data_IF_471180285213
#
_entry.id   IF_471180285213
#
_cell.length_a   1.000
_cell.length_b   1.000
_cell.length_c   1.000
_cell.angle_alpha   90.00
_cell.angle_beta   90.00
_cell.angle_gamma   90.00
#
_symmetry.space_group_name_H-M   'P 1'
#
loop_
_entity.id
_entity.type
_entity.pdbx_description
1 polymer ?
#
# COMPACT_ATOMS: atom_id res chain seq x y z
N UNK A 1 -19.28 41.36 12.11
CA UNK A 1 -18.19 40.62 11.26
C UNK A 1 -16.79 40.27 12.23
N UNK A 2 -16.43 38.73 12.32
CA UNK A 2 -16.41 37.62 11.10
C UNK A 2 -17.03 36.70 11.91
N UNK A 3 -17.50 35.65 10.60
CA UNK A 3 -18.37 34.24 10.75
C UNK A 3 -16.80 33.23 10.80
N UNK A 4 -16.96 32.48 11.51
CA UNK A 4 -16.18 31.63 11.65
C UNK A 4 -16.23 30.41 10.99
N UNK A 5 -15.99 30.84 9.36
CA UNK A 5 -16.48 29.16 8.84
C UNK A 5 -15.60 27.94 9.42
N UNK A 6 -15.60 26.68 9.92
CA UNK A 6 -15.41 25.66 10.22
C UNK A 6 -15.16 24.98 8.82
N UNK A 7 -13.74 24.87 9.06
CA UNK A 7 -12.89 24.15 8.03
C UNK A 7 -13.31 22.75 8.07
N UNK A 8 -14.30 22.40 7.19
CA UNK A 8 -14.90 20.81 7.35
C UNK A 8 -13.45 20.18 6.17
N UNK A 9 -13.13 19.33 7.26
CA UNK A 9 -11.72 18.40 7.27
C UNK A 9 -12.61 17.27 6.29
N UNK A 10 -11.74 17.59 5.18
CA UNK A 10 -12.29 16.11 4.35
C UNK A 10 -11.34 14.47 4.38
N UNK A 11 -11.80 13.92 5.42
CA UNK A 11 -11.49 13.02 5.53
C UNK A 11 -11.33 11.64 4.55
N UNK A 12 -10.18 11.14 4.40
CA UNK A 12 -10.67 9.96 3.18
C UNK A 12 -11.45 8.85 3.42
N UNK A 13 -12.09 9.18 4.69
CA UNK A 13 -13.17 8.05 5.00
C UNK A 13 -14.60 8.67 4.80
N UNK A 14 -14.94 10.43 4.38
CA UNK A 14 -16.02 10.82 3.99
C UNK A 14 -17.14 9.94 3.58
N UNK A 15 -17.07 9.10 2.49
CA UNK A 15 -18.13 8.54 1.52
C UNK A 15 -17.99 6.25 2.05
N UNK A 16 -17.43 6.18 2.85
CA UNK A 16 -16.92 4.94 2.93
C UNK A 16 -18.39 4.34 3.95
N UNK A 17 -19.34 3.69 2.92
CA UNK A 17 -20.38 2.76 3.75
C UNK A 17 -20.20 1.67 4.85
N UNK A 18 -21.13 1.92 5.56
CA UNK A 18 -21.35 0.97 6.83
C UNK A 18 -20.24 -0.29 6.90
N UNK A 19 -19.36 -0.40 7.13
CA UNK A 19 -18.83 -1.70 7.37
C UNK A 19 -19.39 -3.07 7.75
N UNK A 20 -20.05 -3.20 8.20
CA UNK A 20 -20.92 -4.20 8.67
C UNK A 20 -22.02 -4.88 7.81
N UNK A 21 -21.86 -4.02 6.66
CA UNK A 21 -22.90 -4.20 5.05
C UNK A 21 -22.09 -5.46 4.38
N UNK A 22 -20.56 -5.34 4.62
CA UNK A 22 -19.55 -6.15 4.09
C UNK A 22 -19.66 -7.39 4.80
N UNK A 23 -19.67 -8.47 3.46
CA UNK A 23 -19.12 -9.61 4.20
C UNK A 23 -17.70 -10.44 3.68
N UNK A 24 -17.79 -12.23 3.70
CA UNK A 24 -16.61 -12.38 3.41
C UNK A 24 -16.76 -12.57 1.60
N UNK A 25 -18.07 -12.23 1.11
CA UNK A 25 -18.39 -12.28 -0.53
C UNK A 25 -18.40 -11.01 -1.12
N UNK A 26 -18.35 -9.70 -0.50
CA UNK A 26 -17.70 -8.38 -0.82
C UNK A 26 -16.68 -8.17 -1.65
N UNK A 27 -16.51 -8.09 -3.00
CA UNK A 27 -15.22 -7.38 -3.05
C UNK A 27 -14.74 -6.43 -2.76
N UNK A 28 -13.57 -6.00 -3.37
CA UNK A 28 -13.05 -4.63 -3.07
C UNK A 28 -13.67 -3.23 -3.41
N UNK A 29 -14.49 -3.66 -4.73
CA UNK A 29 -15.03 -2.99 -5.75
C UNK A 29 -16.53 -2.78 -5.24
N UNK A 30 -17.29 -3.21 -4.02
CA UNK A 30 -18.31 -3.15 -3.56
C UNK A 30 -18.11 -2.28 -2.42
N UNK A 31 -16.97 -2.58 -1.91
CA UNK A 31 -16.80 -1.61 -0.66
C UNK A 31 -16.36 -0.42 -0.72
N UNK A 32 -15.52 -0.09 -1.94
CA UNK A 32 -15.59 1.27 -2.44
C UNK A 32 -16.10 1.68 -3.30
N UNK A 33 -17.36 1.56 -3.37
CA UNK A 33 -18.80 2.26 -4.64
C UNK A 33 -18.60 3.25 -3.91
N UNK A 34 -18.30 4.84 -4.81
CA UNK A 34 -18.76 5.95 -4.14
C UNK A 34 -17.51 6.74 -3.86
N UNK A 35 -16.40 5.98 -3.44
CA UNK A 35 -14.87 6.49 -3.24
C UNK A 35 -14.35 7.14 -3.70
N UNK A 36 -14.04 8.22 -4.20
CA UNK A 36 -13.32 9.16 -4.54
C UNK A 36 -12.04 9.49 -4.30
N UNK A 37 -10.85 8.99 -4.70
CA UNK A 37 -9.18 9.46 -5.03
C UNK A 37 -8.56 10.08 -5.75
N UNK A 38 -9.13 10.95 -6.42
CA UNK A 38 -8.63 12.05 -7.06
C UNK A 38 -7.44 12.84 -6.52
N UNK A 39 -6.40 12.88 -7.25
CA UNK A 39 -5.42 13.64 -6.72
C UNK A 39 -4.68 13.17 -5.54
N UNK A 40 -5.26 11.95 -5.03
CA UNK A 40 -4.69 10.84 -3.66
C UNK A 40 -3.67 10.23 -4.44
N UNK A 41 -2.65 10.06 -3.79
CA UNK A 41 -1.22 8.91 -4.06
C UNK A 41 -1.07 8.22 -2.97
N UNK A 42 -0.93 6.99 -3.38
CA UNK A 42 -0.62 5.79 -2.79
C UNK A 42 0.76 5.42 -3.09
N UNK A 43 1.23 4.48 -1.72
CA UNK A 43 2.40 3.59 -2.24
C UNK A 43 1.87 2.13 -1.62
N UNK A 44 1.59 1.43 -2.26
CA UNK A 44 1.36 -0.65 -1.79
C UNK A 44 2.76 -1.33 -2.08
N UNK A 45 3.18 -1.73 -1.03
CA UNK A 45 4.66 -2.96 -0.85
C UNK A 45 3.97 -3.97 -1.52
N UNK A 46 4.89 -4.75 -2.35
CA UNK A 46 4.17 -6.06 -2.89
C UNK A 46 3.18 -6.36 -3.53
N UNK A 47 3.31 -4.42 -4.39
CA UNK A 47 2.09 -4.58 -5.18
C UNK A 47 1.92 -5.62 -6.87
N UNK A 48 2.53 -6.22 -6.58
CA UNK A 48 2.93 -7.03 -7.90
C UNK A 48 2.38 -8.29 -7.83
N UNK A 49 2.12 -8.88 -6.36
CA UNK A 49 0.48 -10.25 -6.85
C UNK A 49 -0.39 -10.03 -5.61
N UNK A 50 -1.12 -11.10 -5.31
CA UNK A 50 -2.14 -10.96 -4.44
C UNK A 50 -3.13 -9.82 -4.03
N UNK A 51 -3.46 -9.80 -3.14
CA UNK A 51 -3.80 -8.76 -2.06
C UNK A 51 -3.16 -7.32 -2.39
N UNK A 52 -1.62 -7.27 -2.83
CA UNK A 52 -0.97 -6.07 -3.08
C UNK A 52 -1.71 -5.46 -4.24
N UNK A 53 -1.62 -6.28 -5.47
CA UNK A 53 -2.05 -6.27 -6.42
C UNK A 53 -3.49 -5.74 -6.75
N UNK A 54 -4.90 -6.28 -5.75
CA UNK A 54 -6.31 -5.77 -5.96
C UNK A 54 -6.29 -4.56 -5.01
N UNK A 55 -5.82 -4.55 -4.06
CA UNK A 55 -5.28 -3.16 -3.51
C UNK A 55 -4.88 -2.37 -4.45
N UNK A 56 -4.17 -2.28 -5.08
CA UNK A 56 -3.73 -1.04 -6.22
C UNK A 56 -4.43 -1.11 -7.00
N UNK A 57 -5.35 -1.96 -7.54
CA UNK A 57 -6.24 -2.26 -8.82
C UNK A 57 -7.49 -1.25 -8.62
N UNK A 58 -7.49 -1.42 -6.89
CA UNK A 58 -8.86 -0.47 -6.67
C UNK A 58 -8.74 1.01 -6.17
N UNK A 59 -7.23 0.91 -5.46
CA UNK A 59 -6.98 2.10 -5.61
C UNK A 59 -7.20 2.97 -6.51
N UNK A 60 -6.09 3.05 -7.89
CA UNK A 60 -6.51 3.15 -9.14
C UNK A 60 -7.47 3.66 -9.91
N UNK A 61 -8.58 2.10 -9.58
CA UNK A 61 -9.76 2.56 -10.36
C UNK A 61 -10.66 3.35 -9.71
N UNK A 62 -10.20 3.87 -8.23
CA UNK A 62 -11.04 4.68 -7.74
C UNK A 62 -10.27 6.11 -7.94
N UNK A 63 -9.18 6.75 -8.96
CA UNK A 63 -8.77 7.84 -8.83
C UNK A 63 -7.08 8.06 -8.46
N UNK A 64 -6.76 7.03 -7.86
CA UNK A 64 -5.56 7.12 -6.54
C UNK A 64 -4.49 6.80 -7.43
N UNK A 65 -2.98 8.03 -7.60
CA UNK A 65 -2.05 7.10 -8.35
C UNK A 65 -1.75 6.35 -7.29
N UNK A 66 -0.81 5.66 -7.54
CA UNK A 66 -0.30 4.33 -7.28
C UNK A 66 0.98 3.91 -7.44
N UNK A 67 2.03 3.72 -6.36
CA UNK A 67 3.36 3.32 -6.62
C UNK A 67 3.39 1.64 -6.09
N UNK A 68 2.76 1.09 -7.20
CA UNK A 68 3.80 -0.32 -7.00
C UNK A 68 5.40 -1.04 -6.16
N UNK A 69 5.28 -0.62 -5.16
CA UNK A 69 6.68 -0.86 -4.38
C UNK A 69 7.25 -2.53 -4.45
N UNK A 70 8.07 -2.79 -5.33
CA UNK A 70 8.14 -4.16 -5.51
C UNK A 70 9.38 -4.91 -5.39
N UNK A 71 10.25 -5.73 -5.26
CA UNK A 71 11.21 -6.29 -5.44
C UNK A 71 11.78 -6.62 -6.56
N UNK A 72 10.83 -7.01 -7.65
CA UNK A 72 10.93 -7.40 -8.97
C UNK A 72 10.55 -6.36 -9.93
N UNK A 73 10.91 -5.39 -10.34
CA UNK A 73 10.57 -4.71 -11.21
C UNK A 73 9.63 -5.03 -12.76
N UNK A 74 10.33 -5.99 -13.10
CA UNK A 74 9.63 -6.77 -14.14
C UNK A 74 8.18 -7.56 -13.96
N UNK A 75 8.34 -8.02 -12.91
CA UNK A 75 6.89 -8.54 -12.47
C UNK A 75 5.79 -7.61 -11.67
N UNK A 76 6.58 -6.09 -11.24
CA UNK A 76 5.40 -4.90 -11.29
C UNK A 76 5.07 -4.36 -12.55
N UNK A 77 5.73 -4.48 -13.69
CA UNK A 77 5.37 -3.94 -14.89
C UNK A 77 4.33 -3.91 -15.29
N UNK A 78 4.63 -5.79 -15.33
CA UNK A 78 3.66 -6.72 -15.76
C UNK A 78 1.99 -6.56 -14.85
N UNK A 79 2.17 -6.51 -13.75
CA UNK A 79 1.29 -6.06 -12.54
C UNK A 79 0.67 -4.78 -13.24
N UNK A 80 1.33 -3.97 -13.22
CA UNK A 80 0.28 -2.47 -13.72
C UNK A 80 -0.13 -2.62 -14.84
N UNK A 81 0.92 -3.05 -15.90
CA UNK A 81 0.02 -3.73 -17.26
C UNK A 81 -1.34 -4.22 -17.23
N UNK A 82 -1.77 -5.49 -16.17
CA UNK A 82 -2.71 -6.15 -15.99
C UNK A 82 -3.80 -5.47 -15.45
N UNK A 83 -3.35 -4.38 -14.33
CA UNK A 83 -4.00 -3.44 -13.55
C UNK A 83 -4.48 -2.09 -14.22
N UNK A 84 -3.91 -1.74 -15.76
CA UNK A 84 -4.66 -0.77 -16.87
C UNK A 84 -5.54 -1.19 -17.39
N UNK A 85 -5.35 -2.60 -18.03
CA UNK A 85 -6.31 -3.65 -18.78
C UNK A 85 -6.99 -3.73 -18.37
N UNK A 86 -7.77 -4.45 -16.84
CA UNK A 86 -8.67 -4.58 -16.38
C UNK A 86 -9.54 -3.53 -15.73
N UNK A 87 -8.88 -2.06 -15.70
CA UNK A 87 -9.63 -1.08 -15.31
C UNK A 87 -10.08 -0.53 -16.75
N UNK A 88 -9.08 -0.52 -17.45
CA UNK A 88 -9.76 0.13 -19.08
C UNK A 88 -11.14 -0.88 -19.65
N UNK A 89 -10.85 -2.17 -18.99
CA UNK A 89 -12.39 -3.33 -19.35
C UNK A 89 -13.68 -2.98 -18.57
N UNK A 90 -13.43 -2.35 -17.55
CA UNK A 90 -14.61 -1.92 -16.29
C UNK A 90 -14.82 -0.88 -17.28
N UNK A 91 -14.44 0.58 -17.24
CA UNK A 91 -14.95 1.50 -17.64
C UNK A 91 -15.24 1.33 -19.26
N UNK A 92 -14.55 0.48 -20.01
CA UNK A 92 -15.67 0.45 -21.26
C UNK A 92 -17.15 -0.26 -21.40
N UNK A 93 -17.36 -1.17 -19.91
CA UNK A 93 -18.28 -1.67 -19.89
C UNK A 93 -19.35 -1.03 -19.16
N UNK A 94 -19.01 0.12 -18.76
CA UNK A 94 -20.24 0.86 -17.54
C UNK A 94 -20.64 1.70 -18.61
N UNK A 95 -20.89 1.52 -19.96
CA UNK A 95 -20.84 2.45 -20.37
C UNK A 95 -20.51 4.00 -20.88
N UNK A 96 -19.40 4.33 -19.89
CA UNK A 96 -18.89 5.48 -20.66
C UNK A 96 -18.33 5.50 -21.56
N UNK A 97 -18.95 6.48 -22.33
CA UNK A 97 -19.86 6.16 -23.81
C UNK A 97 -18.05 6.26 -25.34
N UNK A 98 -18.60 5.22 -26.45
CA UNK A 98 -17.96 4.62 -26.92
C UNK A 98 -17.05 6.01 -27.75
N UNK A 99 -17.06 7.08 -27.38
CA UNK A 99 -16.04 8.43 -28.16
C UNK A 99 -15.74 9.00 -26.92
N UNK A 100 -15.66 8.81 -25.51
CA UNK A 100 -15.04 8.84 -24.79
C UNK A 100 -13.31 8.43 -24.77
N UNK A 101 -12.43 8.71 -25.17
CA UNK A 101 -11.29 7.90 -25.22
C UNK A 101 -10.89 7.68 -23.72
N UNK A 102 -9.84 6.51 -23.88
CA UNK A 102 -9.42 5.97 -22.57
C UNK A 102 -8.62 7.05 -21.96
N UNK A 103 -8.96 7.83 -20.47
CA UNK A 103 -8.30 8.86 -20.23
C UNK A 103 -6.96 9.04 -20.10
N UNK A 104 -6.06 9.99 -20.56
CA UNK A 104 -4.72 9.63 -20.36
C UNK A 104 -4.14 9.28 -19.21
N UNK A 105 -4.73 10.14 -18.32
CA UNK A 105 -5.30 10.01 -16.99
C UNK A 105 -4.70 8.50 -15.98
N UNK A 106 -5.29 7.19 -16.35
CA UNK A 106 -5.75 6.11 -15.72
C UNK A 106 -4.17 5.40 -16.21
N UNK A 107 -3.78 5.55 -17.23
CA UNK A 107 -1.98 4.78 -17.53
C UNK A 107 -1.00 5.61 -16.66
N UNK A 108 -1.47 6.75 -16.74
CA UNK A 108 -0.01 8.01 -15.49
C UNK A 108 -0.38 7.48 -14.02
N UNK A 109 -1.50 6.81 -13.75
CA UNK A 109 -1.80 6.56 -12.19
C UNK A 109 -0.96 5.35 -11.44
N UNK A 110 -0.62 4.62 -12.22
CA UNK A 110 0.17 3.65 -12.11
C UNK A 110 1.54 3.09 -12.50
N UNK A 111 2.47 3.69 -11.23
CA UNK A 111 3.97 3.37 -11.37
C UNK A 111 4.81 2.16 -10.36
N UNK A 112 5.88 1.94 -11.31
CA UNK A 112 6.75 0.72 -10.65
C UNK A 112 8.34 1.19 -9.83
N UNK A 113 8.29 1.01 -8.85
CA UNK A 113 9.37 1.81 -8.12
C UNK A 113 10.24 -0.23 -7.22
N UNK A 114 11.45 -0.24 -7.18
CA UNK A 114 12.34 -1.12 -6.69
C UNK A 114 12.05 -1.10 -5.05
N UNK A 115 11.63 -1.93 -4.83
CA UNK A 115 11.73 -2.05 -2.82
C UNK A 115 12.22 -3.20 -2.44
N UNK A 116 12.98 -3.48 -1.93
CA UNK A 116 13.22 -5.02 -0.84
C UNK A 116 13.20 -4.80 0.43
N UNK A 117 12.44 -4.93 1.36
CA UNK A 117 11.87 -4.78 2.39
C UNK A 117 13.13 -5.38 3.04
N UNK A 118 14.25 -6.54 2.30
CA UNK A 118 14.91 -7.62 2.73
C UNK A 118 16.60 -6.38 3.05
N UNK A 119 16.55 -5.48 2.96
CA UNK A 119 17.90 -4.89 2.93
C UNK A 119 17.12 -3.38 3.18
N UNK A 120 17.96 -2.76 4.19
CA UNK A 120 17.58 -1.66 5.00
C UNK A 120 18.13 -0.46 3.95
N UNK A 121 19.77 -1.27 3.04
CA UNK A 121 20.16 0.04 1.83
C UNK A 121 18.51 0.38 1.04
N UNK A 122 18.16 -0.70 0.48
CA UNK A 122 17.11 -0.64 -0.57
C UNK A 122 16.01 0.06 0.10
N UNK A 123 15.53 0.08 1.14
CA UNK A 123 14.34 0.89 1.92
C UNK A 123 14.63 2.10 1.91
N UNK A 124 16.10 2.94 1.96
CA UNK A 124 16.34 3.77 2.16
C UNK A 124 16.58 4.58 0.72
N UNK A 125 17.33 3.90 -0.31
CA UNK A 125 17.03 4.35 -1.72
C UNK A 125 15.73 4.45 -1.84
N UNK A 126 14.75 3.32 -1.79
CA UNK A 126 13.73 3.85 -2.20
C UNK A 126 13.00 5.00 -1.81
N UNK A 127 12.78 5.27 -0.07
CA UNK A 127 12.10 6.29 0.10
C UNK A 127 13.09 7.41 -0.28
N UNK A 128 14.22 7.86 -0.19
CA UNK A 128 15.26 8.91 -0.90
C UNK A 128 14.77 9.45 -2.49
N UNK A 129 14.56 8.13 -3.33
CA UNK A 129 14.14 8.44 -4.63
C UNK A 129 12.40 8.89 -4.83
N UNK A 130 11.93 8.38 -3.66
CA UNK A 130 10.47 8.57 -4.15
C UNK A 130 10.31 10.31 -3.19
N UNK A 131 11.35 10.38 -2.42
CA UNK A 131 11.09 11.94 -1.71
C UNK A 131 11.58 13.04 -2.84
N UNK A 132 12.43 12.54 -3.49
CA UNK A 132 13.31 13.39 -4.71
C UNK A 132 12.03 13.37 -5.90
N UNK A 133 11.04 12.91 -6.23
CA UNK A 133 10.00 13.03 -7.54
C UNK A 133 9.36 13.82 -6.83
N UNK A 134 9.36 14.96 -5.33
CA UNK A 134 8.49 15.52 -5.06
C UNK A 134 6.66 15.56 -4.73
N UNK A 135 6.57 14.74 -4.96
CA UNK A 135 4.58 14.02 -4.85
C UNK A 135 4.36 14.19 -3.59
N UNK A 136 2.53 14.16 -3.41
CA UNK A 136 2.29 14.11 -2.19
C UNK A 136 2.51 12.67 -2.27
N UNK A 137 2.22 12.28 -0.59
CA UNK A 137 2.14 11.04 0.09
C UNK A 137 1.24 11.20 0.68
N UNK A 138 -0.20 10.45 0.55
CA UNK A 138 -1.13 10.35 1.54
C UNK A 138 -1.68 8.83 1.98
N UNK A 139 -1.33 7.75 1.23
CA UNK A 139 -1.64 6.20 1.66
C UNK A 139 -0.49 5.58 1.61
N UNK A 140 -0.07 4.85 2.77
CA UNK A 140 1.17 3.78 2.63
C UNK A 140 0.47 3.11 3.40
N UNK A 141 0.32 1.59 2.11
CA UNK A 141 0.41 -0.20 2.16
C UNK A 141 1.10 -0.58 2.77
N UNK A 142 1.35 -1.17 3.97
CA UNK A 142 2.81 -1.89 4.20
C UNK A 142 1.40 -3.36 4.01
N UNK A 143 1.54 -3.77 3.09
CA UNK A 143 1.06 -5.08 2.48
C UNK A 143 2.55 -6.39 2.58
N UNK A 144 3.54 -6.08 1.61
CA UNK A 144 4.63 -7.05 1.13
C UNK A 144 4.65 -7.79 2.03
N UNK A 145 4.93 -9.13 2.53
CA UNK A 145 5.60 -10.44 3.47
C UNK A 145 5.15 -11.58 2.58
N UNK A 146 6.43 -12.38 3.51
CA UNK A 146 6.87 -13.25 2.92
C UNK A 146 6.58 -14.41 4.36
N UNK A 147 6.16 -15.68 4.15
CA UNK A 147 6.05 -16.48 5.24
C UNK A 147 6.64 -18.12 4.49
N UNK A 148 6.73 -18.98 5.59
CA UNK A 148 6.90 -20.14 5.52
C UNK A 148 8.38 -20.57 4.37
N UNK A 149 8.82 -19.39 3.97
CA UNK A 149 10.27 -19.43 3.65
C UNK A 149 11.62 -20.71 4.36
N UNK A 150 12.31 -21.17 3.82
CA UNK A 150 13.51 -21.74 4.59
C UNK A 150 14.35 -20.45 5.29
N UNK A 151 15.08 -21.01 6.53
CA UNK A 151 15.74 -19.70 7.23
C UNK A 151 16.95 -19.43 6.46
N UNK A 152 16.55 -17.89 6.70
CA UNK A 152 17.27 -17.17 6.04
C UNK A 152 17.50 -15.79 6.77
N UNK A 153 18.91 -15.21 6.21
CA UNK A 153 18.94 -13.81 6.66
C UNK A 153 19.05 -12.94 5.72
N UNK A 154 18.50 -12.08 6.00
CA UNK A 154 18.36 -10.34 5.44
C UNK A 154 19.85 -9.88 4.94
N UNK A 155 20.10 -9.35 4.25
CA UNK A 155 21.15 -8.18 3.81
C UNK A 155 21.62 -7.79 5.16
N UNK A 156 21.04 -7.46 6.30
CA UNK A 156 21.31 -7.00 7.55
C UNK A 156 21.12 -7.85 8.40
N UNK A 157 21.35 -8.71 8.24
CA UNK A 157 21.67 -10.06 9.50
C UNK A 157 20.23 -10.18 10.51
N UNK A 158 18.97 -9.47 9.60
CA UNK A 158 17.86 -10.44 10.43
C UNK A 158 17.41 -11.73 10.16
N UNK A 159 16.56 -12.16 10.50
CA UNK A 159 15.85 -13.18 9.91
C UNK A 159 14.78 -12.83 9.39
N UNK A 160 14.51 -14.41 8.40
CA UNK A 160 14.06 -13.11 6.88
C UNK A 160 12.40 -12.64 7.38
N UNK A 161 11.87 -13.22 7.89
CA UNK A 161 10.23 -13.01 7.73
C UNK A 161 10.44 -12.10 8.44
N UNK A 162 11.06 -11.70 10.01
CA UNK A 162 10.97 -10.48 10.78
C UNK A 162 11.74 -9.30 9.64
N UNK A 163 12.75 -9.86 9.39
CA UNK A 163 13.69 -8.38 8.38
C UNK A 163 12.48 -8.08 7.59
N UNK A 164 12.24 -8.68 6.57
CA UNK A 164 10.97 -8.22 6.07
C UNK A 164 9.30 -8.04 6.42
N UNK A 165 9.00 -8.32 6.93
CA UNK A 165 7.49 -8.42 7.09
C UNK A 165 7.58 -7.20 8.37
N UNK A 166 8.59 -6.80 8.98
CA UNK A 166 8.80 -6.12 10.22
C UNK A 166 9.73 -4.77 10.19
N UNK A 167 10.99 -5.29 9.93
CA UNK A 167 12.34 -4.43 10.13
C UNK A 167 11.71 -3.19 8.88
N UNK A 168 11.84 -3.91 8.10
CA UNK A 168 11.77 -3.04 6.61
C UNK A 168 10.76 -1.78 6.49
N UNK A 169 9.30 -2.82 6.77
CA UNK A 169 8.31 -1.72 6.94
C UNK A 169 8.66 -0.70 8.11
N UNK A 170 8.95 -1.23 9.03
CA UNK A 170 8.93 -0.05 10.49
C UNK A 170 10.12 1.04 9.85
N UNK A 171 11.33 0.94 9.33
CA UNK A 171 12.14 1.45 8.49
C UNK A 171 11.74 2.56 7.55
N UNK A 172 10.95 2.13 6.52
CA UNK A 172 10.04 2.87 5.23
C UNK A 172 9.06 3.37 5.85
N UNK A 173 8.65 2.82 6.92
CA UNK A 173 7.01 4.22 7.76
C UNK A 173 7.84 5.30 7.93
N UNK A 174 9.16 4.89 8.87
CA UNK A 174 9.68 6.11 9.56
C UNK A 174 10.35 7.00 8.94
N UNK A 175 10.78 6.46 7.41
CA UNK A 175 11.38 7.71 6.72
C UNK A 175 10.35 8.40 5.39
N UNK A 176 8.90 7.84 5.59
CA UNK A 176 8.16 8.67 4.77
C UNK A 176 7.21 8.91 5.82
N UNK A 177 6.93 9.07 6.75
CA UNK A 177 6.15 9.50 8.00
C UNK A 177 6.22 11.20 8.12
N UNK A 178 7.53 11.55 7.71
CA UNK A 178 7.76 13.52 7.45
C UNK A 178 6.34 13.55 6.24
N UNK A 179 6.91 13.21 5.17
CA UNK A 179 6.20 13.05 3.49
C UNK A 179 4.58 13.36 3.90
N UNK A 180 4.26 12.05 4.66
CA UNK A 180 2.77 11.68 5.01
C UNK A 180 2.11 12.75 5.82
N UNK A 181 2.69 13.61 7.11
CA UNK A 181 2.57 14.68 7.59
C UNK A 181 2.52 15.71 7.15
N UNK A 182 3.46 16.21 5.64
CA UNK A 182 3.31 17.52 5.38
C UNK A 182 2.15 17.76 4.22
N UNK A 183 2.32 16.28 3.56
CA UNK A 183 0.77 15.99 2.61
C UNK A 183 -0.35 16.37 3.11
N UNK A 184 -0.67 15.77 4.30
CA UNK A 184 -1.88 15.81 5.35
C UNK A 184 -1.98 17.33 5.51
N UNK A 185 -1.30 17.85 6.05
CA UNK A 185 -0.91 19.56 6.53
C UNK A 185 -1.13 20.31 5.10
N UNK A 186 -0.69 20.51 4.07
CA UNK A 186 -0.85 21.05 2.99
C UNK A 186 -2.09 21.14 2.55
N UNK A 187 -2.75 19.63 1.89
CA UNK A 187 -4.62 19.38 1.43
C UNK A 187 -5.28 19.67 2.42
N UNK A 188 -4.68 20.05 3.89
CA UNK A 188 -6.18 19.41 4.64
C UNK A 188 -7.05 18.49 4.53
N UNK A 189 -5.99 17.24 4.70
CA UNK A 189 -6.76 15.76 4.47
C UNK A 189 -6.14 15.02 5.52
N UNK A 190 -6.61 13.81 5.91
CA UNK A 190 -5.90 13.29 6.65
C UNK A 190 -4.98 12.05 5.46
N UNK A 191 -3.65 11.85 5.85
CA UNK A 191 -2.28 10.35 5.50
C UNK A 191 -2.98 9.31 6.39
N UNK A 192 -2.76 7.73 5.79
CA UNK A 192 -3.14 7.22 6.59
C UNK A 192 -1.74 5.96 6.11
N UNK A 193 -1.48 5.14 7.27
CA UNK A 193 -0.74 4.27 7.08
C UNK A 193 -1.56 2.75 7.41
N UNK A 194 -1.55 2.28 6.76
CA UNK A 194 -2.60 0.78 6.50
C UNK A 194 -1.53 -0.18 6.81
N UNK A 195 -1.33 -1.39 7.98
CA UNK A 195 -0.41 -2.46 8.09
C UNK A 195 -1.65 -3.35 7.97
N UNK A 196 -0.58 -4.54 6.64
CA UNK A 196 -1.53 -5.59 6.65
C UNK A 196 -1.10 -6.47 7.18
N UNK A 197 -1.83 -7.47 8.16
CA UNK A 197 -1.75 -8.56 8.66
C UNK A 197 -2.04 -9.86 8.62
N UNK A 198 -1.74 -10.42 9.08
CA UNK A 198 -2.60 -12.22 8.91
C UNK A 198 -3.50 -12.90 10.30
N UNK A 199 -4.09 -13.33 10.02
CA UNK A 199 -4.76 -14.32 11.19
C UNK A 199 -3.53 -14.93 12.33
N UNK A 200 -2.65 -15.96 11.68
CA UNK A 200 -1.39 -15.86 12.13
C UNK A 200 -0.76 -14.79 13.90
N UNK A 201 -1.11 -13.66 13.66
CA UNK A 201 -0.72 -12.65 14.92
C UNK A 201 -1.56 -13.44 15.92
N UNK A 202 -2.70 -14.35 15.71
CA UNK A 202 -3.51 -14.66 17.18
C UNK A 202 -2.25 -15.85 17.98
N UNK A 203 -1.49 -16.33 17.10
CA UNK A 203 -1.00 -17.68 17.62
C UNK A 203 0.59 -17.20 17.88
N UNK A 204 0.98 -16.48 18.93
CA UNK A 204 2.30 -16.28 19.30
C UNK A 204 2.86 -17.30 20.50
N UNK A 205 4.19 -17.05 20.77
CA UNK A 205 4.49 -18.47 21.21
C UNK A 205 3.94 -17.62 22.84
N UNK A 206 4.03 -18.63 24.12
CA UNK A 206 3.49 -18.84 25.18
C UNK A 206 4.91 -17.49 25.67
N UNK A 207 4.30 -16.24 26.38
CA UNK A 207 5.34 -15.26 26.69
C UNK A 207 5.20 -14.11 25.91
N UNK A 208 4.87 -14.50 24.75
CA UNK A 208 4.82 -12.85 23.60
C UNK A 208 6.22 -12.95 22.83
N UNK A 209 6.68 -12.28 22.28
CA UNK A 209 7.37 -11.51 20.87
C UNK A 209 9.20 -12.28 21.79
N UNK A 210 9.08 -12.87 21.29
CA UNK A 210 11.19 -13.28 21.55
C UNK A 210 12.08 -12.49 21.04
N UNK A 211 12.04 -11.44 21.40
CA UNK A 211 13.25 -10.07 21.17
C UNK A 211 14.96 -10.86 20.79
N UNK A 212 15.26 -11.39 22.25
CA UNK A 212 16.02 -11.79 21.84
C UNK A 212 17.09 -12.96 21.37
N UNK A 213 15.45 -13.54 20.65
CA UNK A 213 16.11 -14.70 19.86
C UNK A 213 15.63 -14.64 18.39
N UNK A 214 15.42 -13.59 18.19
CA UNK A 214 15.26 -12.76 16.97
C UNK A 214 15.58 -14.01 15.54
N UNK A 215 16.70 -13.87 15.67
CA UNK A 215 17.60 -14.61 14.57
C UNK A 215 17.44 -16.45 14.74
N UNK A 216 16.82 -17.09 15.61
CA UNK A 216 16.88 -18.15 16.01
C UNK A 216 16.57 -19.18 15.01
N UNK A 217 17.66 -19.94 14.30
CA UNK A 217 17.12 -20.81 13.61
C UNK A 217 16.29 -22.04 13.61
N UNK A 218 16.22 -22.87 15.08
CA UNK A 218 15.70 -23.66 15.72
C UNK A 218 14.34 -22.77 16.28
N UNK A 219 12.93 -22.27 16.18
CA UNK A 219 12.27 -22.59 16.73
C UNK A 219 12.27 -23.05 17.79
N UNK A 220 12.18 -22.96 19.34
CA UNK A 220 11.78 -24.23 20.07
C UNK A 220 10.35 -24.68 19.79
N UNK A 221 10.09 -25.92 19.97
CA UNK A 221 8.57 -26.88 19.79
C UNK A 221 8.02 -25.96 20.65
N UNK A 222 6.77 -25.67 20.43
CA UNK A 222 5.35 -25.29 20.89
C UNK A 222 5.42 -25.76 22.23
#
# INVERSE_FOLDING_TARGET
MASASGLSTSTLTSAVADPSKFGYRSTAEDVTTGVDLTGKVAIVTGGSSGIGTETARVLALRGASVVLAVRNTEAGEAAKAAIIKDIEGRLTAAGAGAGAGIPPAVRERVSVMALDLGSLKSVRTFAADYLRLNRPLHVLVNNAGVMMCPFMLTADGYENQVGTNHVGHFLLTNLLLPKLKETAKKDNTEARIVIVSSAAHQFPYTGGIRLDAINARRRAQR
#
